data_IF_425655835183
#
_entry.id   IF_425655835183
#
_cell.length_a   1.000
_cell.length_b   1.000
_cell.length_c   1.000
_cell.angle_alpha   90.00
_cell.angle_beta   90.00
_cell.angle_gamma   90.00
#
_symmetry.space_group_name_H-M   'P 1'
#
loop_
_entity.id
_entity.type
_entity.pdbx_description
1 polymer ?
#
# COMPACT_ATOMS: atom_id res chain seq x y z
N UNK A 1 -0.66 -7.38 61.40
CA UNK A 1 -1.32 -6.64 61.25
C UNK A 1 -0.75 -5.91 60.13
N UNK A 2 -1.52 -5.40 58.82
CA UNK A 2 -2.53 -4.94 58.56
C UNK A 2 -2.80 -6.03 56.92
N UNK A 3 -4.16 -6.24 56.46
CA UNK A 3 -4.12 -6.99 55.23
C UNK A 3 -5.04 -5.86 54.49
N UNK A 4 -4.90 -5.05 53.52
CA UNK A 4 -5.71 -4.48 52.73
C UNK A 4 -5.07 -4.43 51.35
N UNK A 5 -6.22 -5.20 50.36
CA UNK A 5 -6.57 -4.63 48.85
C UNK A 5 -5.23 -5.86 48.05
N UNK A 6 -5.47 -6.88 47.15
CA UNK A 6 -6.66 -6.73 46.24
C UNK A 6 -7.18 -5.85 45.28
N UNK A 7 -6.42 -5.31 44.74
CA UNK A 7 -6.72 -4.94 43.40
C UNK A 7 -6.73 -5.90 41.95
N UNK A 8 -7.51 -6.67 41.63
CA UNK A 8 -7.78 -7.64 40.51
C UNK A 8 -8.05 -6.36 39.61
N UNK A 9 -7.08 -5.87 38.37
CA UNK A 9 -6.96 -5.32 37.03
C UNK A 9 -6.89 -6.84 36.12
N UNK A 10 -7.94 -7.57 36.48
CA UNK A 10 -8.57 -9.25 35.19
C UNK A 10 -9.19 -8.02 34.00
N UNK A 11 -8.53 -8.47 33.12
CA UNK A 11 -8.84 -8.56 31.69
C UNK A 11 -9.38 -6.97 30.60
N UNK A 12 -8.67 -6.56 30.12
CA UNK A 12 -9.22 -5.83 28.59
C UNK A 12 -7.96 -6.56 27.54
N UNK A 13 -8.36 -7.20 26.55
CA UNK A 13 -7.98 -7.76 25.19
C UNK A 13 -7.89 -6.45 24.32
N UNK A 14 -6.27 -6.10 24.96
CA UNK A 14 -6.09 -4.86 24.10
C UNK A 14 -5.80 -5.85 22.37
N UNK A 15 -6.72 -5.36 21.35
CA UNK A 15 -6.80 -5.35 20.28
C UNK A 15 -5.07 -5.02 19.72
N UNK A 16 -4.62 -6.16 19.80
CA UNK A 16 -2.97 -5.73 18.76
C UNK A 16 -3.27 -5.29 17.36
N UNK A 17 -3.29 -3.82 17.58
CA UNK A 17 -2.99 -3.19 16.59
C UNK A 17 -1.97 -2.96 15.39
N UNK A 18 -2.88 -3.11 14.13
CA UNK A 18 -2.31 -3.79 13.28
C UNK A 18 -0.51 -3.31 13.28
N UNK A 19 0.72 -4.12 13.63
CA UNK A 19 1.86 -3.62 13.09
C UNK A 19 2.06 -3.48 11.80
N UNK A 20 1.62 -2.28 11.09
CA UNK A 20 1.93 -2.09 9.60
C UNK A 20 2.98 -1.30 9.89
N UNK A 21 4.25 -1.35 9.30
CA UNK A 21 5.43 -0.76 9.35
C UNK A 21 5.21 0.47 8.75
N UNK A 22 5.29 1.91 9.34
CA UNK A 22 5.41 2.80 8.71
C UNK A 22 5.94 3.23 7.12
N UNK A 23 5.70 3.88 6.55
CA UNK A 23 5.79 4.39 4.66
C UNK A 23 7.83 4.05 5.29
N UNK A 24 8.36 5.02 6.03
CA UNK A 24 9.93 5.45 6.36
C UNK A 24 10.17 3.69 6.84
N UNK A 25 10.12 2.81 7.49
CA UNK A 25 10.23 1.59 7.92
C UNK A 25 10.80 1.27 6.57
N UNK A 26 9.83 0.62 5.24
CA UNK A 26 10.05 0.02 4.25
C UNK A 26 10.95 0.97 3.56
N UNK A 27 10.94 2.26 3.27
CA UNK A 27 12.34 3.10 2.56
C UNK A 27 14.02 2.89 3.32
N UNK A 28 13.53 2.64 4.39
CA UNK A 28 14.83 2.40 5.11
C UNK A 28 15.40 0.90 4.91
N UNK A 29 14.58 -0.18 4.67
CA UNK A 29 14.44 -1.32 4.52
C UNK A 29 15.13 -1.56 2.85
N UNK A 30 14.41 -1.27 2.01
CA UNK A 30 14.61 -0.98 0.73
C UNK A 30 16.04 -0.09 0.43
N UNK A 31 16.28 0.60 1.07
CA UNK A 31 17.62 1.57 1.03
C UNK A 31 18.64 0.96 1.20
N UNK A 32 18.75 0.54 2.71
CA UNK A 32 19.35 -0.87 2.68
C UNK A 32 19.90 -1.98 1.66
N UNK A 33 19.12 -2.31 1.05
CA UNK A 33 18.78 -3.51 0.14
C UNK A 33 19.89 -2.99 -1.30
N UNK A 34 19.61 -1.83 -1.75
CA UNK A 34 19.90 -1.04 -2.55
C UNK A 34 21.69 -1.09 -2.40
N UNK A 35 21.80 -0.31 -1.12
CA UNK A 35 23.29 -0.61 -0.71
C UNK A 35 24.27 -1.60 -0.42
N UNK A 36 23.56 -2.38 -0.41
CA UNK A 36 23.97 -3.89 0.23
C UNK A 36 24.10 -4.17 -1.39
N UNK A 37 23.25 -4.03 -2.63
CA UNK A 37 23.75 -4.73 -3.67
C UNK A 37 24.64 -4.25 -4.74
N UNK A 38 24.83 -2.71 -4.21
CA UNK A 38 25.93 -1.51 -4.80
C UNK A 38 27.23 -2.07 -4.28
N UNK A 39 27.25 -2.65 -2.84
CA UNK A 39 28.86 -3.12 -2.41
C UNK A 39 28.83 -4.41 -3.06
N UNK A 40 28.13 -5.50 -2.85
CA UNK A 40 28.31 -6.49 -3.45
C UNK A 40 28.82 -6.48 -5.10
N UNK A 41 28.72 -5.67 -5.96
CA UNK A 41 29.12 -5.04 -7.05
C UNK A 41 30.54 -4.70 -7.06
N UNK A 42 30.89 -4.50 -5.70
CA UNK A 42 32.21 -3.07 -5.72
C UNK A 42 31.93 -1.77 -6.50
N UNK A 43 30.70 -1.38 -6.71
CA UNK A 43 30.52 -0.10 -6.99
C UNK A 43 30.96 1.22 -6.04
N UNK A 44 31.20 2.33 -6.57
CA UNK A 44 31.11 3.53 -5.86
C UNK A 44 29.42 4.26 -6.15
N UNK A 45 28.81 5.00 -5.20
CA UNK A 45 28.03 5.63 -5.38
C UNK A 45 28.41 7.02 -6.55
N UNK A 46 29.07 7.79 -6.95
CA UNK A 46 29.61 8.13 -8.42
C UNK A 46 29.24 6.71 -9.68
N UNK A 47 29.60 6.14 -10.00
CA UNK A 47 29.59 4.88 -10.67
C UNK A 47 28.23 4.46 -10.50
N UNK A 48 27.57 3.88 -9.49
CA UNK A 48 26.05 3.49 -9.84
C UNK A 48 25.24 5.04 -10.15
N UNK A 49 25.40 6.26 -9.78
CA UNK A 49 24.59 7.76 -10.21
C UNK A 49 24.75 7.57 -11.79
N UNK A 50 26.07 7.28 -11.93
CA UNK A 50 26.62 7.41 -13.53
C UNK A 50 25.44 6.30 -13.84
N UNK A 51 25.76 5.22 -14.12
CA UNK A 51 25.23 4.06 -14.63
C UNK A 51 23.78 4.29 -14.40
N UNK A 52 23.06 4.79 -13.25
CA UNK A 52 21.85 5.13 -13.37
C UNK A 52 21.20 6.35 -13.97
N UNK A 53 22.33 7.02 -14.49
CA UNK A 53 21.84 8.67 -14.90
C UNK A 53 21.05 9.29 -14.08
N UNK A 54 21.28 9.30 -12.94
CA UNK A 54 20.82 9.96 -11.45
C UNK A 54 22.04 11.03 -11.05
N UNK A 55 21.61 11.88 -10.90
CA UNK A 55 22.87 12.76 -9.83
C UNK A 55 23.24 11.75 -8.58
N UNK A 56 24.67 12.38 -8.18
CA UNK A 56 24.74 11.64 -6.94
C UNK A 56 24.48 11.68 -5.56
N UNK A 57 23.93 13.33 -5.84
CA UNK A 57 22.89 13.75 -4.46
C UNK A 57 21.72 12.84 -4.42
N UNK A 58 21.11 12.54 -5.67
CA UNK A 58 19.54 11.78 -5.55
C UNK A 58 19.59 10.30 -4.75
N UNK A 59 21.03 9.41 -5.86
CA UNK A 59 21.70 8.37 -5.17
C UNK A 59 21.88 8.10 -3.42
N UNK A 60 22.62 9.07 -3.05
CA UNK A 60 22.77 9.44 -1.41
C UNK A 60 21.80 9.50 -1.20
N UNK A 61 20.55 10.08 -1.50
CA UNK A 61 19.11 10.73 -0.71
C UNK A 61 18.39 8.93 -0.65
N UNK A 62 18.45 8.63 -1.71
CA UNK A 62 18.01 6.97 -1.54
C UNK A 62 18.86 6.14 -0.80
N UNK A 63 19.89 5.90 -0.72
CA UNK A 63 20.72 4.97 0.17
C UNK A 63 20.55 5.47 1.64
N UNK A 64 19.99 7.25 1.80
CA UNK A 64 19.88 7.54 3.26
C UNK A 64 18.71 6.79 3.99
N UNK A 65 17.03 6.10 2.48
CA UNK A 65 15.92 6.30 2.92
C UNK A 65 14.97 7.20 2.60
N UNK A 66 15.65 8.14 2.36
CA UNK A 66 14.77 9.79 1.88
C UNK A 66 13.74 9.37 0.55
N UNK A 67 12.24 10.11 0.72
CA UNK A 67 11.83 9.77 -0.01
C UNK A 67 12.69 10.00 -1.71
N UNK A 68 12.40 9.45 -2.51
CA UNK A 68 12.72 9.65 -4.04
C UNK A 68 11.73 9.37 -5.04
N UNK A 69 12.00 10.06 -6.13
CA UNK A 69 10.61 9.88 -7.32
C UNK A 69 11.04 8.51 -7.72
N UNK A 70 10.12 7.80 -7.62
CA UNK A 70 10.08 6.46 -8.37
C UNK A 70 10.55 6.10 -9.39
N UNK A 71 10.73 6.96 -10.63
CA UNK A 71 11.66 6.88 -11.76
C UNK A 71 13.27 6.49 -11.47
N UNK A 72 13.31 7.64 -10.62
CA UNK A 72 15.18 7.49 -10.04
C UNK A 72 15.61 5.77 -9.57
N UNK A 73 14.72 5.58 -8.12
CA UNK A 73 14.68 4.05 -7.54
C UNK A 73 14.79 3.14 -9.01
N UNK A 74 13.49 2.97 -9.81
CA UNK A 74 13.53 2.22 -10.92
C UNK A 74 15.05 2.05 -11.61
N UNK A 75 15.25 3.41 -11.90
CA UNK A 75 16.74 3.78 -12.90
C UNK A 75 17.68 2.60 -11.78
N UNK A 76 17.90 3.19 -10.80
CA UNK A 76 18.72 2.38 -9.61
C UNK A 76 19.06 0.46 -9.58
N UNK A 77 17.53 0.29 -9.38
CA UNK A 77 16.96 -1.05 -9.80
C UNK A 77 18.03 -1.41 -11.06
N UNK A 78 17.61 -1.07 -12.26
CA UNK A 78 18.04 -1.53 -13.70
C UNK A 78 19.01 -1.40 -13.41
N UNK A 79 19.70 -0.39 -13.22
CA UNK A 79 21.51 -0.02 -13.28
C UNK A 79 22.13 -1.58 -11.94
N UNK A 80 21.42 -1.99 -11.29
CA UNK A 80 22.08 -2.95 -10.32
C UNK A 80 21.80 -4.70 -11.17
N UNK A 81 20.97 -4.57 -12.21
CA UNK A 81 20.46 -5.94 -12.52
C UNK A 81 19.15 -6.42 -12.10
N UNK A 82 18.28 -5.64 -11.66
CA UNK A 82 17.37 -6.29 -10.50
C UNK A 82 15.73 -5.83 -11.69
N UNK A 83 15.85 -5.29 -12.61
CA UNK A 83 14.44 -5.94 -13.50
C UNK A 83 13.74 -7.20 -13.32
N UNK A 84 14.09 -8.42 -12.92
CA UNK A 84 13.48 -9.65 -13.35
C UNK A 84 12.77 -9.64 -11.36
N UNK A 85 13.09 -8.52 -10.58
CA UNK A 85 12.61 -8.54 -9.32
C UNK A 85 11.47 -7.63 -9.78
N UNK A 86 11.62 -6.21 -10.62
CA UNK A 86 10.61 -6.06 -10.30
C UNK A 86 9.33 -6.34 -11.10
N UNK A 87 9.28 -6.58 -11.78
CA UNK A 87 8.31 -7.72 -12.72
C UNK A 87 7.50 -8.77 -11.68
N UNK A 88 8.21 -8.93 -10.55
CA UNK A 88 7.85 -9.96 -9.17
C UNK A 88 6.46 -9.03 -8.73
N UNK A 89 7.02 -7.68 -8.74
CA UNK A 89 6.18 -7.01 -7.17
C UNK A 89 4.74 -6.66 -7.75
N UNK A 90 4.51 -6.25 -8.79
CA UNK A 90 3.02 -6.17 -9.09
C UNK A 90 2.36 -7.13 -10.19
N UNK A 91 2.01 -8.54 -9.08
CA UNK A 91 1.65 -9.29 -10.12
C UNK A 91 0.28 -9.09 -11.32
N UNK A 92 0.38 -9.52 -12.42
CA UNK A 92 -0.56 -9.45 -13.28
C UNK A 92 -2.18 -9.88 -12.53
N UNK A 93 -3.19 -9.29 -12.43
CA UNK A 93 -3.84 -9.72 -11.89
C UNK A 93 -4.92 -10.56 -13.12
N UNK A 94 -5.04 -11.62 -13.15
CA UNK A 94 -6.27 -12.09 -14.62
C UNK A 94 -7.91 -11.61 -14.33
N UNK A 95 -8.27 -11.78 -15.51
CA UNK A 95 -9.41 -11.16 -15.32
C UNK A 95 -10.38 -12.57 -15.04
N UNK A 96 -11.41 -12.12 -13.81
CA UNK A 96 -12.29 -13.55 -13.53
C UNK A 96 -13.14 -13.66 -14.96
N UNK A 97 -13.40 -14.75 -15.53
CA UNK A 97 -14.41 -15.05 -16.35
C UNK A 97 -15.27 -14.99 -16.77
N UNK A 98 -15.92 -15.00 -15.05
CA UNK A 98 -17.23 -14.09 -15.01
C UNK A 98 -17.28 -12.35 -15.18
N UNK A 99 -16.35 -12.22 -14.51
CA UNK A 99 -16.56 -10.01 -14.64
C UNK A 99 -15.83 -10.25 -16.40
N UNK A 100 -14.78 -10.71 -17.13
CA UNK A 100 -15.17 -10.72 -18.50
C UNK A 100 -16.54 -10.64 -19.24
N UNK A 101 -17.15 -11.85 -18.85
CA UNK A 101 -18.46 -11.61 -19.14
C UNK A 101 -19.77 -10.91 -19.42
N UNK A 102 -19.83 -10.93 -17.82
CA UNK A 102 -20.57 -9.34 -17.07
C UNK A 102 -20.68 -8.10 -17.74
N UNK A 103 -19.10 -7.65 -18.41
CA UNK A 103 -18.69 -6.52 -18.72
C UNK A 103 -18.24 -6.49 -20.50
N UNK A 104 -18.85 -7.71 -21.30
CA UNK A 104 -18.82 -7.41 -22.62
C UNK A 104 -17.50 -7.36 -22.99
N UNK A 105 -16.21 -7.91 -22.35
CA UNK A 105 -14.61 -7.20 -22.53
C UNK A 105 -14.23 -6.29 -22.37
N UNK A 106 -15.17 -5.46 -21.65
CA UNK A 106 -14.22 -3.40 -21.29
C UNK A 106 -13.77 -3.70 -19.67
N UNK A 107 -12.84 -3.70 -19.49
CA UNK A 107 -11.70 -3.10 -18.47
C UNK A 107 -11.92 -2.18 -17.14
N UNK A 108 -11.95 -2.79 -16.28
CA UNK A 108 -12.17 -1.46 -15.20
C UNK A 108 -11.33 -0.60 -15.26
N UNK A 109 -11.67 0.99 -15.53
CA UNK A 109 -10.97 1.85 -15.51
C UNK A 109 -10.68 2.45 -14.25
N UNK A 110 -11.90 2.81 -13.61
CA UNK A 110 -12.13 3.31 -12.23
C UNK A 110 -12.52 2.44 -11.04
N UNK A 111 -12.51 2.32 -9.57
CA UNK A 111 -13.49 2.04 -8.66
C UNK A 111 -14.38 2.81 -8.38
N UNK A 112 -15.90 2.96 -8.99
CA UNK A 112 -16.83 3.28 -8.68
C UNK A 112 -17.11 2.75 -7.53
N UNK A 113 -17.52 3.07 -6.50
CA UNK A 113 -18.48 3.36 -5.20
C UNK A 113 -19.76 2.83 -5.79
N UNK A 114 -20.36 2.15 -5.35
CA UNK A 114 -22.14 2.34 -6.26
C UNK A 114 -22.34 2.52 -4.68
N UNK A 115 -23.03 3.96 -5.08
CA UNK A 115 -23.68 4.61 -4.08
C UNK A 115 -24.98 3.79 -4.20
N UNK A 116 -25.56 3.78 -2.89
CA UNK A 116 -26.79 3.00 -2.37
C UNK A 116 -27.83 3.90 -2.50
N UNK A 117 -27.26 4.55 -3.20
CA UNK A 117 -28.47 5.99 -3.64
C UNK A 117 -29.43 5.74 -4.81
N UNK A 118 -30.04 4.27 -4.80
CA UNK A 118 -31.27 3.45 -5.24
C UNK A 118 -31.74 3.10 -4.71
N UNK A 119 -31.69 2.79 -3.46
CA UNK A 119 -33.27 2.57 -2.43
C UNK A 119 -33.57 3.28 -1.61
N UNK A 120 -34.29 4.51 -1.96
CA UNK A 120 -34.97 5.30 -1.58
C UNK A 120 -36.14 4.23 -2.07
N UNK A 121 -36.67 3.71 -0.21
CA UNK A 121 -38.09 3.24 -0.46
C UNK A 121 -38.69 4.02 -1.13
N UNK A 122 -39.25 4.12 -1.81
CA UNK A 122 -40.38 4.95 -2.40
C UNK A 122 -41.83 4.49 -1.26
N UNK A 123 -41.75 5.17 -0.07
CA UNK A 123 -43.01 4.91 0.68
C UNK A 123 -44.06 5.13 -0.19
N UNK A 124 -44.66 4.42 -0.68
CA UNK A 124 -45.82 4.83 -1.47
C UNK A 124 -46.95 5.90 -0.14
N UNK A 125 -46.87 7.54 -0.24
CA UNK A 125 -47.26 8.22 0.26
C UNK A 125 -49.24 8.41 -0.18
N UNK A 126 -49.75 7.08 0.05
CA UNK A 126 -50.69 7.38 0.34
C UNK A 126 -51.49 6.60 1.14
N UNK A 127 -51.62 7.13 2.63
CA UNK A 127 -52.63 6.33 3.71
C UNK A 127 -52.87 7.50 4.34
N UNK A 128 -54.33 7.67 4.00
CA UNK A 128 -55.04 8.84 4.47
C UNK A 128 -56.20 7.35 5.56
N UNK A 129 -56.05 7.90 6.55
CA UNK A 129 -57.18 7.69 7.40
C UNK A 129 -58.05 8.81 7.80
N UNK A 130 -59.32 8.87 6.61
CA UNK A 130 -60.82 9.41 7.52
C UNK A 130 -61.25 8.26 8.48
N UNK A 131 -61.39 8.66 9.44
CA UNK A 131 -62.71 8.80 10.21
C UNK A 131 -62.66 7.02 10.81
N UNK A 132 -62.59 7.20 12.43
CA UNK A 132 -63.82 6.35 13.12
C UNK A 132 -64.21 7.38 14.29
N UNK A 133 -65.39 7.78 13.98
CA UNK A 133 -66.75 8.48 14.53
C UNK A 133 -67.05 9.40 14.83
#
# INVERSE_FOLDING_TARGET
MQNTAQTECREGGGIMGSTARPVSGWLALLSERVTRHRLNQDLSQASLALRSGISLRTLARLEAGEPVQLESFLRVLIALGLEGCIESWVPDLPESPIQQLERGGQARQRASRRTSAGQSRKVPRDWRWEEDS
#
